data_IF_675027658782
#
_entry.id   IF_675027658782
#
_cell.length_a   1.000
_cell.length_b   1.000
_cell.length_c   1.000
_cell.angle_alpha   90.00
_cell.angle_beta   90.00
_cell.angle_gamma   90.00
#
_symmetry.space_group_name_H-M   'P 1'
#
loop_
_entity.id
_entity.type
_entity.pdbx_description
1 polymer ?
#
# COMPACT_ATOMS: atom_id res chain seq x y z
N UNK A 1 0.71 16.40 -7.56
CA UNK A 1 1.87 16.30 -6.56
C UNK A 1 1.54 15.17 -6.06
N UNK A 2 2.98 14.51 -5.73
CA UNK A 2 3.22 12.86 -5.07
C UNK A 2 2.13 13.24 -3.49
N UNK A 3 1.17 12.56 -3.38
CA UNK A 3 0.58 12.09 -2.10
C UNK A 3 0.33 10.83 -1.54
N UNK A 4 0.89 10.60 -0.21
CA UNK A 4 1.23 9.88 0.53
C UNK A 4 0.22 10.02 2.24
N UNK A 5 -0.38 8.94 2.61
CA UNK A 5 -1.25 9.43 3.82
C UNK A 5 -1.13 7.62 4.67
N UNK A 6 -0.97 8.30 5.93
CA UNK A 6 -0.83 7.07 6.89
C UNK A 6 -2.14 6.62 7.18
N UNK A 7 -2.72 5.20 7.46
CA UNK A 7 -3.74 4.87 7.45
C UNK A 7 -3.57 3.86 8.72
N UNK A 8 -4.04 5.13 9.70
CA UNK A 8 -4.07 4.36 11.51
C UNK A 8 -5.33 3.82 11.64
N UNK A 9 -6.45 3.61 10.81
CA UNK A 9 -7.77 3.17 11.00
C UNK A 9 -8.34 2.63 9.97
N UNK A 10 -9.03 1.07 10.57
CA UNK A 10 -9.65 0.63 9.94
C UNK A 10 -10.99 0.96 8.95
N UNK A 11 -11.39 1.76 9.06
CA UNK A 11 -12.37 2.74 8.70
C UNK A 11 -11.50 3.64 7.52
N UNK A 12 -10.40 4.01 7.79
CA UNK A 12 -9.73 4.44 6.34
C UNK A 12 -9.18 3.51 5.40
N UNK A 13 -8.50 2.48 5.91
CA UNK A 13 -8.60 1.52 5.03
C UNK A 13 -9.47 0.77 4.08
N UNK A 14 -10.89 0.74 4.85
CA UNK A 14 -11.72 0.31 4.43
C UNK A 14 -12.46 1.42 3.30
N UNK A 15 -12.43 3.02 3.41
CA UNK A 15 -12.73 3.46 2.18
C UNK A 15 -11.77 3.58 1.25
N UNK A 16 -10.65 3.54 1.20
CA UNK A 16 -9.71 3.29 0.45
C UNK A 16 -9.65 2.57 -0.49
N UNK A 17 -9.98 0.69 0.44
CA UNK A 17 -10.96 -0.05 -0.59
C UNK A 17 -11.98 0.13 -1.29
N UNK A 18 -12.86 0.90 -1.21
CA UNK A 18 -14.52 0.93 -1.79
C UNK A 18 -13.65 2.06 -2.81
N UNK A 19 -12.97 3.11 -2.66
CA UNK A 19 -12.54 3.51 -4.26
C UNK A 19 -11.72 2.86 -4.63
N UNK A 20 -11.11 1.98 -4.71
CA UNK A 20 -10.19 0.88 -5.42
C UNK A 20 -9.03 1.70 -6.29
N UNK A 21 -8.84 2.98 -5.62
CA UNK A 21 -7.66 3.81 -6.26
C UNK A 21 -6.75 3.70 -5.46
N UNK A 22 -5.62 3.90 -5.57
CA UNK A 22 -4.08 4.10 -5.28
C UNK A 22 -3.40 2.71 -4.79
N UNK A 23 -2.57 2.78 -3.59
CA UNK A 23 -1.69 1.91 -3.47
C UNK A 23 -1.78 1.74 -1.87
N UNK A 24 -0.66 0.41 -1.68
CA UNK A 24 -0.73 0.54 -0.07
C UNK A 24 0.82 0.26 -0.05
N UNK A 25 1.70 0.88 0.60
CA UNK A 25 3.06 0.48 1.43
C UNK A 25 2.49 0.41 2.83
N UNK A 26 3.43 -0.69 2.74
CA UNK A 26 3.40 -1.49 4.04
C UNK A 26 4.98 -1.70 5.20
N UNK A 27 4.98 -0.62 6.11
CA UNK A 27 6.67 -0.66 6.31
C UNK A 27 6.57 -1.40 7.76
N UNK A 28 7.38 -2.19 7.86
CA UNK A 28 7.76 -3.16 8.89
C UNK A 28 9.07 -2.89 9.56
N UNK A 29 9.62 -2.76 10.91
CA UNK A 29 10.80 -2.75 11.84
C UNK A 29 11.41 -3.35 10.59
N UNK A 30 10.97 -4.99 10.38
CA UNK A 30 12.00 -6.21 10.33
C UNK A 30 11.99 -6.42 8.64
N UNK A 31 11.46 -5.36 8.15
CA UNK A 31 11.88 -5.62 6.37
C UNK A 31 11.47 -4.61 5.82
N UNK A 32 12.06 -4.94 4.76
CA UNK A 32 11.87 -3.23 3.46
C UNK A 32 10.58 -3.35 3.66
N UNK A 33 9.96 -1.81 3.48
CA UNK A 33 8.96 -1.41 3.01
C UNK A 33 8.54 -2.66 1.37
N UNK A 34 6.82 -2.49 1.59
CA UNK A 34 6.66 -3.19 0.40
C UNK A 34 5.26 -2.32 -0.22
N UNK A 35 5.34 -2.37 -1.68
CA UNK A 35 3.83 -1.81 -2.23
C UNK A 35 2.81 -2.66 -2.66
N UNK A 36 1.66 -2.46 -1.95
CA UNK A 36 0.66 -3.62 -2.90
C UNK A 36 -0.25 -2.49 -3.01
N UNK A 37 -1.07 -3.51 -3.89
CA UNK A 37 -2.34 -2.91 -4.42
C UNK A 37 -3.27 -3.02 -3.71
N UNK A 38 -4.32 -1.95 -3.46
CA UNK A 38 -4.96 -1.67 -2.25
C UNK A 38 -6.39 -2.56 -1.94
N UNK A 39 -7.01 -3.09 -3.06
CA UNK A 39 -7.54 -4.99 -3.40
C UNK A 39 -6.58 -6.19 -2.88
N UNK A 40 -5.57 -5.73 -2.75
CA UNK A 40 -4.52 -7.61 -3.27
C UNK A 40 -4.84 -8.02 -2.25
N UNK A 41 -4.80 -9.34 -1.86
CA UNK A 41 -5.09 -10.85 -0.90
C UNK A 41 -4.27 -10.63 0.10
N UNK A 42 -2.99 -10.19 -0.45
CA UNK A 42 -1.63 -10.01 0.60
C UNK A 42 -2.17 -9.14 1.37
N UNK A 43 -2.96 -7.53 1.62
CA UNK A 43 -3.07 -7.46 2.74
C UNK A 43 -4.55 -7.91 3.38
N UNK A 44 -4.23 -8.89 4.18
CA UNK A 44 -4.61 -9.48 4.91
C UNK A 44 -5.25 -8.58 6.36
N UNK A 45 -6.86 -7.78 6.47
CA UNK A 45 -7.28 -7.29 7.53
C UNK A 45 -7.11 -7.66 9.11
N UNK A 46 -6.62 -9.06 9.07
CA UNK A 46 -6.30 -9.74 10.16
C UNK A 46 -4.90 -8.93 10.91
N UNK A 47 -3.80 -9.38 9.90
CA UNK A 47 -2.69 -8.49 9.71
C UNK A 47 -2.79 -6.80 10.03
N UNK A 48 -3.40 -6.24 9.53
CA UNK A 48 -3.67 -4.84 9.90
C UNK A 48 -3.95 -5.07 11.06
N UNK A 49 -5.00 -5.13 11.86
CA UNK A 49 -5.71 -5.42 13.20
C UNK A 49 -4.44 -5.76 14.22
N UNK A 50 -3.52 -6.33 13.77
CA UNK A 50 -2.14 -7.08 14.57
C UNK A 50 -1.11 -6.21 14.66
N UNK A 51 -0.86 -5.90 13.27
CA UNK A 51 -0.09 -4.54 13.58
C UNK A 51 -0.40 -2.75 13.73
N UNK A 52 -1.52 -2.91 13.41
CA UNK A 52 -2.05 -1.11 14.01
C UNK A 52 -2.50 -0.92 14.87
N UNK A 53 -3.22 -2.12 15.10
CA UNK A 53 -4.12 -2.14 16.24
C UNK A 53 -3.70 -2.33 17.44
N UNK A 54 -3.49 -3.90 17.88
CA UNK A 54 -2.71 -4.49 18.96
C UNK A 54 -1.44 -4.56 19.09
N UNK A 55 -0.65 -3.99 18.04
CA UNK A 55 0.95 -3.47 18.38
C UNK A 55 1.03 -2.10 18.38
N UNK A 56 -0.18 -1.58 18.12
CA UNK A 56 0.21 0.29 18.23
C UNK A 56 1.08 0.97 17.31
N UNK A 57 1.12 0.17 16.26
CA UNK A 57 2.39 0.90 14.93
C UNK A 57 3.60 0.48 15.39
N UNK A 58 3.69 -0.10 16.52
CA UNK A 58 5.10 -0.50 16.99
C UNK A 58 6.26 -1.51 16.16
N UNK A 59 5.11 -2.64 15.30
CA UNK A 59 5.99 -3.58 14.12
C UNK A 59 5.80 -3.17 13.00
N UNK A 60 4.77 -2.36 12.58
CA UNK A 60 4.64 -1.82 11.02
C UNK A 60 3.38 -0.61 11.23
N UNK A 61 3.55 0.16 10.18
CA UNK A 61 3.05 1.16 9.65
C UNK A 61 2.45 0.58 8.71
N UNK A 62 1.13 1.70 8.22
CA UNK A 62 0.49 1.58 6.61
C UNK A 62 0.33 2.97 6.19
N UNK A 63 0.66 2.83 4.84
CA UNK A 63 1.03 4.35 4.01
C UNK A 63 -0.04 3.73 2.59
N UNK A 64 -1.02 5.14 2.60
CA UNK A 64 -1.56 4.70 1.25
C UNK A 64 -0.80 5.76 0.42
N UNK A 65 -0.65 5.62 -0.96
CA UNK A 65 0.08 6.12 -1.50
C UNK A 65 -0.54 6.32 -3.12
N UNK A 66 -0.53 7.22 -4.27
CA UNK A 66 -1.26 7.47 -5.49
C UNK A 66 -0.55 6.54 -5.94
N UNK A 67 0.39 6.31 -6.59
CA UNK A 67 1.27 5.37 -7.21
C UNK A 67 2.41 4.88 -6.89
N UNK A 68 2.64 3.62 -7.26
CA UNK A 68 3.95 2.93 -7.09
C UNK A 68 5.49 3.81 -7.35
N UNK A 69 5.40 4.88 -7.93
CA UNK A 69 6.34 5.31 -8.41
C UNK A 69 6.72 6.61 -7.23
N UNK A 70 5.60 7.12 -6.19
CA UNK A 70 5.67 8.05 -4.95
C UNK A 70 5.92 6.42 -4.00
N UNK A 71 5.28 5.69 -3.83
CA UNK A 71 6.13 4.08 -3.02
C UNK A 71 7.65 4.56 -3.07
N UNK A 72 7.99 4.10 -4.11
CA UNK A 72 9.20 4.08 -4.76
C UNK A 72 10.31 5.22 -4.21
N UNK A 73 9.86 6.13 -4.27
CA UNK A 73 10.26 7.77 -4.17
C UNK A 73 10.68 7.58 -2.38
N UNK A 74 9.36 8.12 -2.37
CA UNK A 74 9.34 8.72 -0.47
C UNK A 74 9.34 7.54 0.75
N UNK A 75 9.14 6.15 -0.02
CA UNK A 75 9.48 4.88 1.39
C UNK A 75 10.93 3.83 0.92
N UNK A 76 11.41 4.06 -0.17
CA UNK A 76 12.09 3.24 -0.62
C UNK A 76 11.08 1.53 -1.31
N UNK A 77 10.56 1.89 -1.02
CA UNK A 77 9.04 0.65 -1.17
C UNK A 77 9.70 -0.30 -2.45
N UNK A 78 9.76 -1.65 -1.88
CA UNK A 78 9.99 -2.86 -2.81
C UNK A 78 8.38 -3.18 -3.65
N UNK A 79 8.87 -3.72 -4.59
CA UNK A 79 6.85 -3.85 -5.36
C UNK A 79 6.74 -5.35 -4.40
N UNK A 80 5.39 -5.53 -4.64
CA UNK A 80 5.09 -7.08 -4.13
C UNK A 80 5.25 -8.09 -4.97
N UNK A 81 5.91 -8.73 -5.08
CA UNK A 81 6.10 -9.97 -6.16
C UNK A 81 4.54 -10.77 -6.83
N UNK A 82 3.75 -10.80 -5.51
CA UNK A 82 2.50 -10.96 -5.46
C UNK A 82 1.58 -10.65 -6.24
N UNK A 83 1.83 -9.87 -5.69
CA UNK A 83 0.53 -8.73 -6.03
C UNK A 83 0.57 -7.87 -7.30
N UNK A 84 1.85 -7.79 -8.31
CA UNK A 84 2.03 -7.45 -9.38
C UNK A 84 1.33 -6.15 -9.62
N UNK A 85 1.78 -5.09 -8.82
CA UNK A 85 1.17 -3.90 -8.27
C UNK A 85 1.34 -2.95 -10.02
N UNK A 86 1.86 -3.25 -10.78
CA UNK A 86 2.83 -2.79 -12.01
C UNK A 86 1.65 -3.49 -13.22
N UNK A 87 0.85 -4.31 -12.93
CA UNK A 87 -0.14 -4.36 -14.72
C UNK A 87 -1.42 -3.13 -14.71
N UNK A 88 -1.44 -2.26 -13.72
CA UNK A 88 -2.37 -1.31 -14.13
C UNK A 88 -1.66 0.10 -14.40
N UNK A 89 -0.80 -0.02 -14.99
CA UNK A 89 -0.26 1.22 -15.92
C UNK A 89 -0.32 0.72 -17.52
N UNK A 90 -1.87 0.54 -17.69
CA UNK A 90 -2.06 1.02 -19.07
C UNK A 90 -1.43 2.96 -19.65
N UNK A 91 0.13 2.58 -19.76
CA UNK A 91 0.64 3.50 -20.90
C UNK A 91 -0.43 3.83 -21.82
N UNK A 92 -1.26 5.31 -21.98
CA UNK A 92 -2.31 5.79 -22.86
C UNK A 92 -1.46 5.57 -24.21
N UNK A 93 -0.25 5.50 -24.46
CA UNK A 93 0.45 5.79 -25.81
C UNK A 93 0.78 4.06 -25.91
N UNK A 94 0.94 2.49 -25.21
CA UNK A 94 1.02 1.56 -25.74
C UNK A 94 -0.19 1.02 -26.41
N UNK A 95 -1.34 1.87 -26.83
CA UNK A 95 -2.58 1.48 -28.01
C UNK A 95 -1.57 2.17 -28.86
N UNK A 96 -1.10 1.45 -29.92
CA UNK A 96 -0.74 1.93 -31.20
C UNK A 96 -1.88 0.88 -31.88
#
# INVERSE_FOLDING_TARGET
MAESKEITTFEELRKLRLADDGYIVIKDTARDPIVHKINSTCISTDNFNVKVILNERRTGSYFWVDSVATAGREFGAKRCKVCKPETHYIDPSALK
#
